data_IF_028319387923
#
_entry.id   IF_028319387923
#
_cell.length_a   1.000
_cell.length_b   1.000
_cell.length_c   1.000
_cell.angle_alpha   90.00
_cell.angle_beta   90.00
_cell.angle_gamma   90.00
#
_symmetry.space_group_name_H-M   'P 1'
#
loop_
_entity.id
_entity.type
_entity.pdbx_description
1 polymer ?
#
# COMPACT_ATOMS: atom_id res chain seq x y z
N UNK A 1 1.66 -25.10 -2.88
CA UNK A 1 1.38 -24.50 -1.80
C UNK A 1 1.30 -23.55 -1.18
N UNK A 2 0.86 -22.16 -1.63
CA UNK A 2 1.78 -20.99 -1.50
C UNK A 2 0.90 -20.59 -0.31
N UNK A 3 2.13 -20.39 0.68
CA UNK A 3 1.43 -20.15 2.03
C UNK A 3 1.32 -18.85 2.11
N UNK A 4 -0.12 -18.20 1.88
CA UNK A 4 -1.07 -17.43 2.34
C UNK A 4 -0.80 -16.15 3.39
N UNK A 5 -0.22 -16.95 4.49
CA UNK A 5 0.11 -16.29 5.82
C UNK A 5 0.94 -15.40 6.10
N UNK A 6 2.18 -15.02 5.03
CA UNK A 6 2.95 -14.43 4.89
C UNK A 6 3.03 -13.30 4.03
N UNK A 7 1.97 -13.02 3.21
CA UNK A 7 1.91 -12.21 2.25
C UNK A 7 1.20 -11.03 2.81
N UNK A 8 0.00 -10.88 3.22
CA UNK A 8 -1.22 -10.19 3.78
C UNK A 8 -0.95 -9.44 5.34
N UNK A 9 -0.61 -8.65 5.42
CA UNK A 9 -1.11 -7.68 6.49
C UNK A 9 -2.49 -7.64 6.66
N UNK A 10 -3.16 -7.76 5.77
CA UNK A 10 -4.54 -7.39 5.92
C UNK A 10 -5.53 -8.46 6.96
N UNK A 11 -4.42 -9.42 6.91
CA UNK A 11 -5.41 -10.85 7.51
C UNK A 11 -5.43 -10.57 9.22
N UNK A 12 -5.07 -9.60 9.66
CA UNK A 12 -4.74 -9.13 11.03
C UNK A 12 -6.19 -8.27 10.98
N UNK A 13 -6.68 -7.27 10.11
CA UNK A 13 -7.48 -6.73 9.98
C UNK A 13 -8.80 -7.27 10.23
N UNK A 14 -9.60 -6.45 11.50
CA UNK A 14 -11.02 -6.86 11.69
C UNK A 14 -12.37 -6.64 10.27
N UNK A 15 -11.36 -5.79 9.18
CA UNK A 15 -12.18 -5.98 7.73
C UNK A 15 -13.15 -4.15 7.88
N UNK A 16 -13.21 -3.75 9.18
CA UNK A 16 -14.35 -2.61 9.05
C UNK A 16 -13.31 -1.53 8.22
N UNK A 17 -14.09 -0.87 7.27
CA UNK A 17 -13.97 0.22 6.11
C UNK A 17 -14.39 1.42 7.25
N UNK A 18 -13.51 2.48 7.70
CA UNK A 18 -14.37 3.86 7.72
C UNK A 18 -14.64 4.69 6.71
N UNK A 19 -15.76 4.47 6.42
CA UNK A 19 -16.12 5.48 5.06
C UNK A 19 -16.89 6.90 5.77
N UNK A 20 -16.81 7.20 6.58
CA UNK A 20 -16.91 8.39 7.06
C UNK A 20 -15.78 9.73 6.87
N UNK A 21 -15.29 9.65 5.81
CA UNK A 21 -13.94 10.29 5.66
C UNK A 21 -15.11 11.59 4.86
N UNK A 22 -14.72 12.56 4.49
CA UNK A 22 -14.78 13.79 3.97
C UNK A 22 -14.52 13.89 2.70
N UNK A 23 -15.37 13.39 1.55
CA UNK A 23 -14.34 12.96 0.16
C UNK A 23 -14.78 14.01 -1.11
N UNK A 24 -14.25 15.36 -1.07
CA UNK A 24 -14.95 16.25 -1.78
C UNK A 24 -14.49 15.79 -3.05
N UNK A 25 -13.14 15.11 -3.02
CA UNK A 25 -12.73 14.72 -4.81
C UNK A 25 -13.30 12.84 -5.48
N UNK A 26 -14.12 12.41 -4.55
CA UNK A 26 -14.71 11.14 -5.03
C UNK A 26 -13.45 10.37 -5.19
N UNK A 27 -12.17 10.33 -4.36
CA UNK A 27 -10.93 9.26 -3.92
C UNK A 27 -11.39 8.01 -3.52
N UNK A 28 -12.30 7.74 -2.19
CA UNK A 28 -12.41 7.59 -1.30
C UNK A 28 -13.45 6.29 -2.28
N UNK A 29 -14.63 6.55 -2.52
CA UNK A 29 -15.65 6.08 -3.57
C UNK A 29 -15.06 5.55 -4.61
N UNK A 30 -14.11 6.23 -5.28
CA UNK A 30 -13.20 5.54 -6.10
C UNK A 30 -12.44 4.18 -5.93
N UNK A 31 -12.01 3.78 -4.43
CA UNK A 31 -11.30 3.00 -4.10
C UNK A 31 -11.99 2.05 -3.45
N UNK A 32 -13.58 2.13 -3.32
CA UNK A 32 -14.83 1.45 -3.00
C UNK A 32 -14.61 0.72 -4.38
N UNK A 33 -15.26 0.61 -5.43
CA UNK A 33 -15.65 0.66 -6.89
C UNK A 33 -13.93 -0.14 -6.87
N UNK A 34 -13.02 -0.20 -6.92
CA UNK A 34 -12.08 -0.80 -7.42
C UNK A 34 -11.99 -1.94 -6.37
N UNK A 35 -12.52 -1.86 -4.96
CA UNK A 35 -12.65 -3.03 -4.23
C UNK A 35 -14.08 -3.77 -4.72
N UNK A 36 -15.23 -3.15 -5.29
CA UNK A 36 -16.15 -4.00 -5.73
C UNK A 36 -15.99 -4.71 -7.09
N UNK A 37 -15.11 -4.21 -8.12
CA UNK A 37 -14.71 -4.59 -9.33
C UNK A 37 -13.80 -6.07 -8.57
N UNK A 38 -12.87 -5.59 -7.63
CA UNK A 38 -11.78 -7.44 -7.23
C UNK A 38 -13.25 -8.41 -6.30
N UNK A 39 -14.48 -7.83 -6.58
CA UNK A 39 -15.16 -9.19 -5.84
C UNK A 39 -15.54 -8.64 -4.33
N UNK A 40 -15.21 -7.58 -4.35
CA UNK A 40 -16.44 -6.77 -2.77
C UNK A 40 -17.80 -7.03 -2.89
N UNK A 41 -18.69 -6.57 -2.07
CA UNK A 41 -20.03 -6.24 -2.34
C UNK A 41 -20.35 -5.63 -2.42
N UNK A 42 -21.26 -5.08 -3.27
CA UNK A 42 -21.61 -3.37 -3.64
C UNK A 42 -22.04 -2.86 -2.29
N UNK A 43 -22.38 -3.40 -1.21
CA UNK A 43 -23.52 -2.36 -0.08
C UNK A 43 -22.32 -1.76 0.67
N UNK A 44 -20.88 -2.16 0.10
CA UNK A 44 -19.80 -1.50 1.17
C UNK A 44 -19.77 0.01 0.20
N UNK A 45 -20.43 0.38 -0.98
CA UNK A 45 -20.53 1.73 -2.01
C UNK A 45 -21.29 2.74 -0.67
N UNK A 46 -22.49 2.33 -0.45
CA UNK A 46 -23.60 2.81 0.32
C UNK A 46 -23.34 2.59 1.88
N UNK A 47 -23.41 1.74 2.60
CA UNK A 47 -22.77 1.46 3.87
C UNK A 47 -22.00 2.29 4.55
N UNK A 48 -22.70 2.81 6.12
CA UNK A 48 -21.51 3.84 6.27
C UNK A 48 -20.67 3.08 6.85
N UNK A 49 -20.17 2.38 7.56
CA UNK A 49 -19.45 1.15 8.58
C UNK A 49 -19.59 -0.61 7.56
N UNK A 50 -19.62 -0.86 6.38
CA UNK A 50 -19.41 -1.86 5.69
C UNK A 50 -18.03 -2.67 6.81
N UNK A 51 -18.69 -3.54 7.18
CA UNK A 51 -17.91 -5.26 7.05
C UNK A 51 -17.40 -6.20 6.14
N UNK A 52 -15.96 -6.04 5.57
CA UNK A 52 -15.65 -7.34 5.02
C UNK A 52 -14.95 -8.15 5.79
N UNK A 53 -15.68 -9.72 5.80
CA UNK A 53 -14.82 -10.88 5.75
C UNK A 53 -13.50 -11.02 5.58
N UNK A 54 -12.76 -11.01 6.64
CA UNK A 54 -10.98 -11.90 5.87
C UNK A 54 -11.00 -12.65 4.80
N UNK A 55 -11.82 -13.54 4.24
CA UNK A 55 -12.07 -13.91 3.52
C UNK A 55 -12.13 -13.29 2.27
N UNK A 56 -13.21 -12.73 2.33
CA UNK A 56 -13.16 -12.04 0.83
C UNK A 56 -12.26 -10.86 0.36
N UNK A 57 -11.56 -10.33 1.84
CA UNK A 57 -10.27 -9.26 2.14
C UNK A 57 -9.07 -9.84 1.09
N UNK A 58 -9.16 -11.55 1.48
CA UNK A 58 -8.13 -12.09 0.41
C UNK A 58 -8.18 -12.39 -0.46
N UNK A 59 -9.50 -12.59 -0.85
CA UNK A 59 -9.98 -12.97 -2.38
C UNK A 59 -9.93 -11.53 -3.13
N UNK A 60 -10.24 -10.40 -2.83
CA UNK A 60 -9.92 -8.94 -3.18
C UNK A 60 -8.53 -8.79 -3.56
N UNK A 61 -7.78 -9.06 -2.82
CA UNK A 61 -5.84 -8.38 -2.47
C UNK A 61 -5.59 -9.16 -3.46
N UNK A 62 -6.17 -10.88 -3.67
CA UNK A 62 -5.03 -11.38 -4.44
C UNK A 62 -5.81 -11.10 -6.07
N UNK A 63 -6.80 -10.71 -6.38
CA UNK A 63 -7.42 -10.36 -7.55
C UNK A 63 -6.96 -9.18 -8.10
N UNK A 64 -6.70 -8.12 -7.29
CA UNK A 64 -5.83 -7.26 -7.47
C UNK A 64 -4.29 -6.92 -7.71
N UNK A 65 -3.61 -8.25 -7.04
CA UNK A 65 -2.50 -8.20 -7.29
C UNK A 65 -2.32 -8.78 -8.62
N UNK A 66 -3.21 -10.24 -9.14
CA UNK A 66 -3.25 -10.33 -10.85
C UNK A 66 -3.58 -8.83 -11.68
N UNK A 67 -4.06 -8.11 -11.64
CA UNK A 67 -4.50 -7.54 -12.37
C UNK A 67 -3.13 -6.43 -12.45
N UNK A 68 -2.57 -6.42 -11.31
CA UNK A 68 -1.39 -5.49 -11.91
C UNK A 68 -0.51 -6.11 -12.46
N UNK A 69 -0.07 -7.64 -12.28
CA UNK A 69 0.60 -8.18 -12.62
C UNK A 69 0.56 -8.36 -14.01
N UNK A 70 -0.70 -8.66 -14.73
CA UNK A 70 -1.32 -8.59 -15.75
C UNK A 70 -0.66 -7.24 -16.74
N UNK A 71 -0.94 -6.39 -16.33
CA UNK A 71 -0.70 -4.90 -16.32
C UNK A 71 1.20 -5.08 -16.23
N UNK A 72 1.81 -6.04 -16.30
CA UNK A 72 3.44 -5.60 -16.51
C UNK A 72 4.11 -5.18 -15.18
N UNK A 73 3.16 -4.77 -13.89
CA UNK A 73 3.85 -4.97 -12.50
C UNK A 73 4.03 -5.76 -11.86
N UNK A 74 4.92 -5.66 -11.17
CA UNK A 74 5.47 -6.86 -10.05
C UNK A 74 6.19 -6.60 -8.90
N UNK A 75 5.43 -8.03 -8.12
CA UNK A 75 5.52 -7.72 -6.37
C UNK A 75 6.63 -8.37 -6.34
N UNK A 76 7.34 -8.07 -5.32
CA UNK A 76 8.79 -8.32 -4.73
C UNK A 76 8.73 -8.50 -3.30
N UNK A 77 8.33 -10.10 -3.05
CA UNK A 77 7.79 -10.37 -1.60
C UNK A 77 9.93 -10.42 -0.97
N UNK A 78 9.48 -10.05 0.60
CA UNK A 78 10.56 -10.54 1.53
C UNK A 78 11.74 -9.24 1.14
N UNK A 79 11.03 -7.97 0.49
CA UNK A 79 12.24 -7.34 0.06
C UNK A 79 11.95 -5.98 0.75
N UNK A 80 12.80 -5.48 1.79
CA UNK A 80 12.74 -4.25 2.40
C UNK A 80 13.09 -3.31 1.88
N UNK A 81 13.16 -2.13 1.64
CA UNK A 81 13.25 -0.79 1.28
C UNK A 81 14.22 -0.15 2.23
N UNK A 82 15.59 -0.47 2.24
CA UNK A 82 16.69 -0.27 3.16
C UNK A 82 17.32 1.13 2.97
N UNK A 83 17.13 1.58 1.86
CA UNK A 83 17.63 2.88 1.47
C UNK A 83 17.23 4.06 0.24
N UNK A 84 16.91 5.00 0.06
CA UNK A 84 16.98 5.66 -0.86
C UNK A 84 18.34 6.41 -1.71
N UNK A 85 18.80 6.08 -2.53
CA UNK A 85 19.74 6.82 -3.48
C UNK A 85 19.08 8.36 -4.54
N UNK A 86 19.93 9.25 -3.55
CA UNK A 86 19.90 10.43 -4.35
C UNK A 86 20.39 11.09 -5.02
N UNK A 87 20.19 11.57 -6.52
CA UNK A 87 21.78 12.31 -7.43
C UNK A 87 20.93 13.90 -7.56
N UNK A 88 22.02 14.84 -7.52
CA UNK A 88 21.22 16.53 -7.92
C UNK A 88 19.89 16.39 -7.08
N UNK A 89 19.53 16.27 -6.19
CA UNK A 89 18.31 16.07 -5.74
C UNK A 89 16.45 15.24 -6.62
N UNK A 90 16.82 14.62 -7.08
CA UNK A 90 16.34 13.60 -7.50
C UNK A 90 16.59 11.60 -7.13
N UNK A 91 15.36 11.21 -7.07
CA UNK A 91 15.43 10.00 -6.83
C UNK A 91 15.81 9.40 -7.95
N UNK A 92 17.18 8.16 -7.59
CA UNK A 92 17.67 7.20 -8.98
C UNK A 92 17.27 5.74 -8.44
N UNK A 93 17.76 5.75 -7.65
CA UNK A 93 17.33 4.26 -7.02
C UNK A 93 16.73 3.67 -5.87
N UNK A 94 16.11 2.65 -5.27
CA UNK A 94 15.54 2.30 -4.02
C UNK A 94 16.84 1.11 -4.08
N UNK A 95 17.07 1.01 -3.05
CA UNK A 95 18.01 -0.28 -2.15
C UNK A 95 17.44 -0.64 -1.71
N UNK A 96 17.24 -2.67 -2.02
CA UNK A 96 16.17 -3.74 -1.09
C UNK A 96 17.71 -4.44 -0.33
N UNK A 97 17.06 -4.66 0.79
CA UNK A 97 18.28 -5.46 1.45
C UNK A 97 19.07 -5.35 1.80
N UNK A 98 20.04 -4.25 1.66
CA UNK A 98 21.30 -3.39 1.99
C UNK A 98 21.84 -4.27 0.93
N UNK A 99 21.51 -4.22 -0.26
CA UNK A 99 22.25 -5.47 -1.43
C UNK A 99 21.91 -4.74 -3.13
N UNK A 100 20.61 -5.20 -2.98
CA UNK A 100 20.11 -5.10 -4.31
C UNK A 100 19.47 -3.22 -4.90
N UNK A 101 19.70 -3.27 -5.65
CA UNK A 101 19.65 -1.31 -6.36
C UNK A 101 19.04 -1.75 -7.35
N UNK A 102 17.73 -0.85 -7.22
CA UNK A 102 16.36 -0.84 -8.54
C UNK A 102 16.30 0.61 -8.64
N UNK A 103 16.28 0.48 -9.98
CA UNK A 103 16.49 2.04 -10.94
C UNK A 103 14.99 2.55 -10.47
N UNK A 104 15.36 3.80 -9.92
CA UNK A 104 14.06 4.57 -9.74
C UNK A 104 13.37 5.96 -9.75
N UNK A 105 12.73 6.50 -10.78
CA UNK A 105 12.83 7.71 -10.76
C UNK A 105 11.56 8.66 -9.73
N UNK A 106 10.60 7.64 -9.43
CA UNK A 106 9.49 7.71 -8.54
C UNK A 106 9.61 6.95 -7.70
N UNK A 107 9.08 6.97 -6.32
CA UNK A 107 8.87 6.40 -5.53
C UNK A 107 7.62 6.53 -3.92
N UNK A 108 6.51 5.98 -4.08
CA UNK A 108 5.21 6.06 -3.49
C UNK A 108 5.39 5.36 -2.54
N UNK A 109 5.42 5.76 -1.04
CA UNK A 109 5.66 5.20 0.34
C UNK A 109 4.24 5.32 1.14
N UNK A 110 4.05 3.71 1.16
CA UNK A 110 2.94 3.36 1.96
C UNK A 110 3.09 2.68 3.03
N UNK A 111 3.83 3.03 3.88
CA UNK A 111 4.35 2.45 4.88
C UNK A 111 3.41 1.66 5.94
N UNK A 112 2.41 2.54 6.44
CA UNK A 112 1.63 2.22 7.47
C UNK A 112 2.25 2.89 8.71
N UNK A 113 2.06 3.01 9.80
CA UNK A 113 2.38 3.93 10.94
C UNK A 113 3.76 3.04 11.63
N UNK A 114 3.77 2.08 11.65
CA UNK A 114 4.70 1.20 12.56
C UNK A 114 6.02 1.31 11.97
N UNK A 115 6.79 1.48 10.67
CA UNK A 115 7.77 1.10 10.01
C UNK A 115 8.52 2.18 10.57
N UNK A 116 9.46 2.21 11.84
CA UNK A 116 9.89 3.29 12.50
C UNK A 116 11.18 3.28 11.41
N UNK A 117 11.88 2.02 11.34
CA UNK A 117 13.19 2.33 10.85
C UNK A 117 13.24 2.94 9.55
N UNK A 118 12.13 2.49 8.22
CA UNK A 118 11.85 3.51 7.81
C UNK A 118 11.84 4.42 7.37
N UNK A 119 11.01 5.24 8.29
CA UNK A 119 11.45 7.04 8.71
C UNK A 119 12.09 7.32 9.51
N UNK A 120 13.06 6.55 10.07
CA UNK A 120 14.34 6.86 10.96
C UNK A 120 15.52 7.22 9.19
N UNK A 121 15.30 6.25 8.40
CA UNK A 121 16.13 5.94 7.29
C UNK A 121 16.42 7.47 6.60
N UNK A 122 14.64 8.15 6.10
CA UNK A 122 14.31 9.00 5.53
C UNK A 122 14.75 10.24 5.58
N UNK A 123 14.93 10.41 7.33
CA UNK A 123 15.04 11.15 7.80
C UNK A 123 16.51 11.67 7.98
N UNK A 124 17.22 10.62 7.98
CA UNK A 124 19.03 10.27 7.74
C UNK A 124 18.86 10.87 5.88
N UNK A 125 18.23 10.83 5.63
CA UNK A 125 18.31 11.16 3.79
C UNK A 125 17.95 12.58 3.54
N UNK A 126 17.60 13.36 4.89
CA UNK A 126 17.08 14.71 4.39
C UNK A 126 15.55 14.70 3.64
N UNK A 127 14.75 13.91 3.78
CA UNK A 127 13.85 13.95 3.17
C UNK A 127 12.65 14.48 4.60
N UNK A 128 11.99 15.79 4.55
CA UNK A 128 11.39 16.54 5.27
C UNK A 128 9.63 16.04 5.45
N UNK A 129 9.36 15.70 6.37
CA UNK A 129 8.30 15.57 6.49
C UNK A 129 7.43 16.42 7.40
N UNK A 130 6.19 16.83 6.66
CA UNK A 130 5.52 18.08 7.63
C UNK A 130 4.30 16.88 8.45
N UNK A 131 4.74 17.40 9.48
CA UNK A 131 3.98 16.56 10.57
C UNK A 131 2.11 16.76 10.63
N UNK A 132 1.95 18.14 10.02
CA UNK A 132 0.70 18.45 9.57
C UNK A 132 -0.03 18.16 8.49
N UNK A 133 0.29 17.34 7.66
CA UNK A 133 -0.31 16.77 6.65
C UNK A 133 -0.51 15.36 6.81
N UNK A 134 -0.50 14.82 8.13
CA UNK A 134 -0.96 13.04 7.82
C UNK A 134 -2.09 13.24 8.13
N UNK A 135 -3.32 13.20 7.76
CA UNK A 135 -4.47 12.92 8.01
C UNK A 135 -4.79 12.26 9.41
#
# INVERSE_FOLDING_TARGET
MYNLEKEVPVLFSDGKLNTLVKDPYGRNHEVLKRFVAAGAPEEIIYQQKPHLGTDVLVGIVEKMRHEIEDMGGKFCFRSKVTDLIFENGALKEVEINNSEKIPAEVCVLALGHSARDTFEMLQKRGVIWNRNRLP
#
